data_IF_495492521880
#
_entry.id   IF_495492521880
#
_cell.length_a   1.000
_cell.length_b   1.000
_cell.length_c   1.000
_cell.angle_alpha   90.00
_cell.angle_beta   90.00
_cell.angle_gamma   90.00
#
_symmetry.space_group_name_H-M   'P 1'
#
loop_
_entity.id
_entity.type
_entity.pdbx_description
1 polymer ?
#
# COMPACT_ATOMS: atom_id res chain seq x y z
N UNK A 1 -28.37 -15.59 78.00
CA UNK A 1 -28.61 -14.06 77.29
C UNK A 1 -27.81 -14.75 75.70
N UNK A 2 -28.03 -14.81 74.71
CA UNK A 2 -27.13 -14.63 73.39
C UNK A 2 -27.44 -13.74 72.65
N UNK A 3 -26.55 -13.24 72.31
CA UNK A 3 -26.32 -12.21 71.23
C UNK A 3 -26.56 -12.48 70.01
N UNK A 4 -27.34 -12.18 68.82
CA UNK A 4 -27.46 -12.22 67.30
C UNK A 4 -26.48 -11.51 66.66
N UNK A 5 -25.60 -12.17 65.65
CA UNK A 5 -24.43 -11.76 65.06
C UNK A 5 -25.82 -11.30 63.33
N UNK A 6 -25.28 -9.58 63.51
CA UNK A 6 -25.83 -8.67 62.12
C UNK A 6 -25.19 -9.23 60.18
N UNK A 7 -25.53 -9.71 59.71
CA UNK A 7 -25.66 -9.73 58.83
C UNK A 7 -25.28 -9.07 57.96
N UNK A 8 -24.13 -8.39 57.42
CA UNK A 8 -23.44 -7.27 56.81
C UNK A 8 -23.56 -7.79 55.65
N UNK A 9 -24.37 -7.08 54.32
CA UNK A 9 -24.69 -7.40 52.97
C UNK A 9 -23.48 -6.58 52.34
N UNK A 10 -23.30 -7.58 51.66
CA UNK A 10 -21.83 -7.34 50.67
C UNK A 10 -22.27 -6.73 49.67
N UNK A 11 -22.41 -5.12 48.85
CA UNK A 11 -22.54 -4.80 47.80
C UNK A 11 -21.66 -5.46 46.57
N UNK A 12 -21.98 -6.20 45.54
CA UNK A 12 -20.76 -5.91 44.06
C UNK A 12 -21.23 -4.74 43.71
N UNK A 13 -20.31 -4.20 43.14
CA UNK A 13 -20.68 -2.97 42.46
C UNK A 13 -20.17 -3.99 41.09
N UNK A 14 -20.83 -4.13 39.72
CA UNK A 14 -20.22 -4.47 38.42
C UNK A 14 -20.03 -3.27 38.06
N UNK A 15 -18.28 -2.92 37.52
CA UNK A 15 -18.35 -2.06 36.74
C UNK A 15 -18.00 -2.93 35.08
N UNK A 16 -19.18 -2.41 34.24
CA UNK A 16 -19.17 -2.53 33.11
C UNK A 16 -18.24 -1.46 32.30
N UNK A 17 -17.43 -2.35 32.00
CA UNK A 17 -16.54 -1.52 31.12
C UNK A 17 -16.89 -1.90 29.52
N UNK A 18 -17.30 -0.65 28.74
CA UNK A 18 -17.21 -0.86 28.02
C UNK A 18 -16.44 -0.59 27.19
N UNK A 19 -15.83 -1.76 26.24
CA UNK A 19 -14.90 -1.83 25.24
C UNK A 19 -15.32 -1.16 23.99
N UNK A 20 -15.15 0.08 23.68
CA UNK A 20 -15.18 0.68 22.26
C UNK A 20 -14.71 0.00 21.02
N UNK A 21 -15.61 -0.99 20.48
CA UNK A 21 -14.93 -0.98 19.48
C UNK A 21 -14.93 -0.33 18.17
N UNK A 22 -13.63 0.24 18.02
CA UNK A 22 -13.63 1.21 16.99
C UNK A 22 -13.58 0.09 15.49
N UNK A 23 -14.39 -0.15 14.88
CA UNK A 23 -15.14 -0.68 13.23
C UNK A 23 -14.10 0.66 12.07
N UNK A 24 -13.43 -0.04 11.83
CA UNK A 24 -13.07 0.81 11.08
C UNK A 24 -13.36 0.18 9.88
N UNK A 25 -14.52 1.36 8.89
CA UNK A 25 -14.90 0.63 7.81
C UNK A 25 -14.03 0.48 6.78
N UNK A 26 -14.10 -0.20 5.65
CA UNK A 26 -13.56 -1.02 5.00
C UNK A 26 -13.02 -0.01 3.82
N UNK A 27 -12.42 0.54 2.85
CA UNK A 27 -12.29 0.96 2.35
C UNK A 27 -12.95 1.30 1.01
N UNK A 28 -13.60 -0.42 0.35
CA UNK A 28 -15.05 -0.40 -0.64
C UNK A 28 -15.98 0.14 0.04
N UNK A 29 -15.90 0.68 1.29
CA UNK A 29 -17.58 1.58 1.66
C UNK A 29 -16.94 2.71 1.43
N UNK A 30 -15.69 3.42 1.00
CA UNK A 30 -15.82 4.41 0.32
C UNK A 30 -15.91 4.58 -1.34
N UNK A 31 -17.03 5.94 -1.43
CA UNK A 31 -17.80 6.40 -2.91
C UNK A 31 -16.12 6.07 -3.85
N UNK A 32 -16.80 5.87 -4.92
CA UNK A 32 -15.57 6.90 -6.01
C UNK A 32 -15.25 8.50 -5.80
N UNK A 33 -16.53 8.93 -5.54
CA UNK A 33 -16.14 10.33 -5.43
C UNK A 33 -15.05 10.83 -4.61
N UNK A 34 -14.70 9.76 -3.19
CA UNK A 34 -13.32 9.85 -2.28
C UNK A 34 -11.94 9.53 -2.76
N UNK A 35 -12.04 9.32 -4.50
CA UNK A 35 -10.60 9.51 -5.26
C UNK A 35 -10.52 10.74 -6.26
N UNK A 36 -9.33 11.31 -5.88
CA UNK A 36 -8.89 12.08 -6.98
C UNK A 36 -8.40 11.14 -8.24
N UNK A 37 -8.27 11.61 -8.95
CA UNK A 37 -7.82 10.70 -10.23
C UNK A 37 -6.74 11.06 -10.92
N UNK A 38 -5.30 10.95 -11.02
CA UNK A 38 -4.07 11.53 -11.97
C UNK A 38 -4.36 10.77 -13.24
N UNK A 39 -4.25 10.96 -14.15
CA UNK A 39 -3.70 10.17 -15.55
C UNK A 39 -4.21 8.05 -15.52
N UNK A 40 -5.24 8.04 -14.91
CA UNK A 40 -6.07 6.65 -14.61
C UNK A 40 -7.69 6.78 -14.90
N UNK A 41 -7.85 5.77 -15.17
CA UNK A 41 -8.93 5.69 -14.93
C UNK A 41 -9.45 4.59 -14.07
N UNK A 42 -10.59 4.87 -13.20
CA UNK A 42 -10.92 3.79 -12.26
C UNK A 42 -12.58 3.42 -12.14
N UNK A 43 -12.50 2.34 -11.74
CA UNK A 43 -13.56 1.65 -11.42
C UNK A 43 -14.01 0.87 -10.23
N UNK A 44 -15.19 0.32 -9.78
CA UNK A 44 -15.80 -0.75 -8.88
C UNK A 44 -15.68 -1.79 -9.68
N UNK A 45 -15.12 -2.77 -9.05
CA UNK A 45 -15.42 -4.37 -10.08
C UNK A 45 -15.17 -5.51 -8.71
N UNK A 46 -15.59 -6.10 -8.94
CA UNK A 46 -15.10 -7.59 -8.47
C UNK A 46 -14.07 -8.51 -9.33
N UNK A 47 -13.30 -8.56 -8.70
CA UNK A 47 -11.85 -9.18 -9.12
C UNK A 47 -11.60 -10.34 -8.11
N UNK A 48 -11.44 -11.27 -8.32
CA UNK A 48 -11.06 -13.08 -7.71
C UNK A 48 -11.22 -12.90 -6.44
N UNK A 49 -12.60 -12.61 -6.23
CA UNK A 49 -13.25 -12.73 -5.15
C UNK A 49 -13.61 -11.70 -4.21
N UNK A 50 -13.00 -10.82 -4.60
CA UNK A 50 -13.08 -9.62 -3.93
C UNK A 50 -13.36 -7.96 -4.41
N UNK A 51 -14.47 -7.49 -3.81
CA UNK A 51 -14.43 -6.08 -4.17
C UNK A 51 -13.64 -5.29 -4.17
N UNK A 52 -12.58 -4.97 -5.32
CA UNK A 52 -11.87 -3.60 -5.66
C UNK A 52 -12.30 -2.47 -6.35
N UNK A 53 -11.35 -1.53 -6.54
CA UNK A 53 -10.95 -0.29 -6.85
C UNK A 53 -9.88 -0.88 -8.28
N UNK A 54 -10.51 -0.84 -9.32
CA UNK A 54 -9.79 -1.40 -10.35
C UNK A 54 -9.19 0.29 -10.86
N UNK A 55 -8.00 -0.03 -11.61
CA UNK A 55 -6.98 1.34 -12.05
C UNK A 55 -6.42 1.32 -13.34
N UNK A 56 -6.73 1.78 -14.56
CA UNK A 56 -6.11 1.74 -15.69
C UNK A 56 -5.32 2.89 -15.88
N UNK A 57 -4.24 3.04 -16.20
CA UNK A 57 -3.40 3.63 -16.32
C UNK A 57 -3.39 4.30 -17.56
N UNK A 58 -3.64 6.04 -18.16
CA UNK A 58 -3.90 6.16 -19.60
C UNK A 58 -2.86 5.96 -20.21
N UNK A 59 -2.47 5.68 -21.89
CA UNK A 59 -1.77 5.35 -22.22
C UNK A 59 -0.69 6.37 -22.66
N UNK A 60 0.45 6.74 -23.22
CA UNK A 60 1.35 7.75 -23.35
C UNK A 60 1.48 8.50 -21.88
N UNK A 61 1.53 7.83 -20.45
CA UNK A 61 1.75 8.76 -19.92
C UNK A 61 3.08 8.21 -18.85
N UNK A 62 3.79 9.32 -18.33
CA UNK A 62 5.24 9.03 -17.56
C UNK A 62 4.99 8.14 -16.77
N UNK A 63 6.17 7.26 -16.11
CA UNK A 63 6.55 7.07 -15.28
C UNK A 63 5.98 7.85 -14.59
N UNK A 64 5.46 7.48 -13.01
CA UNK A 64 5.35 8.25 -11.93
C UNK A 64 4.02 9.41 -11.59
N UNK A 65 3.18 9.25 -13.01
CA UNK A 65 2.27 10.39 -13.04
C UNK A 65 0.38 9.72 -12.81
N UNK A 66 0.50 8.13 -12.99
CA UNK A 66 -0.81 7.44 -13.08
C UNK A 66 -1.39 7.18 -11.42
N UNK A 67 -2.19 7.75 -10.58
CA UNK A 67 -2.49 7.29 -9.80
C UNK A 67 -3.61 8.04 -9.37
N UNK A 68 -4.52 7.52 -8.32
CA UNK A 68 -5.70 8.09 -7.24
C UNK A 68 -5.50 8.25 -6.13
N UNK A 69 -5.78 9.41 -5.80
CA UNK A 69 -5.28 10.13 -4.03
C UNK A 69 -6.50 9.65 -3.14
N UNK A 70 -6.42 9.67 -2.57
CA UNK A 70 -6.99 9.03 -1.27
C UNK A 70 -8.00 10.45 -0.57
N UNK A 71 -8.92 11.00 -0.87
CA UNK A 71 -8.88 12.81 -0.14
C UNK A 71 -9.36 12.70 1.09
N UNK A 72 -8.66 13.54 2.06
CA UNK A 72 -8.86 13.94 3.14
C UNK A 72 -8.23 13.06 4.22
N UNK A 73 -7.25 11.91 3.55
CA UNK A 73 -6.01 11.24 4.14
C UNK A 73 -4.92 12.09 4.13
N UNK A 74 -4.66 12.61 5.36
CA UNK A 74 -2.85 12.91 5.75
C UNK A 74 -1.82 11.70 6.58
N UNK A 75 -1.33 11.24 6.02
CA UNK A 75 -0.38 10.25 6.80
C UNK A 75 1.48 10.62 6.92
N UNK A 76 1.82 10.96 7.75
CA UNK A 76 3.01 10.74 8.38
C UNK A 76 3.97 9.65 8.76
N UNK A 77 3.37 8.90 10.09
CA UNK A 77 3.88 7.79 10.30
C UNK A 77 3.06 6.48 10.32
N UNK A 78 3.23 5.15 10.73
CA UNK A 78 2.50 4.51 10.62
C UNK A 78 2.36 2.59 9.82
N UNK A 79 1.35 2.01 9.64
CA UNK A 79 1.12 1.00 8.68
C UNK A 79 0.12 1.32 7.74
N UNK A 80 0.57 1.31 5.89
CA UNK A 80 -0.39 1.38 4.95
C UNK A 80 -0.66 -0.39 4.59
N UNK A 81 -1.95 -1.23 4.61
CA UNK A 81 -2.31 -2.10 4.56
C UNK A 81 -3.18 -2.14 3.10
N UNK A 82 -3.03 -3.24 2.25
CA UNK A 82 -3.93 -3.55 0.97
C UNK A 82 -3.31 -4.76 0.74
N UNK A 83 -4.84 -5.53 -0.54
CA UNK A 83 -4.31 -6.17 -0.82
C UNK A 83 -4.47 -5.82 -2.26
N UNK A 84 -3.65 -6.25 -3.25
CA UNK A 84 -2.93 -5.29 -4.63
C UNK A 84 -2.90 -6.92 -5.60
N UNK A 85 -3.58 -6.48 -6.69
CA UNK A 85 -2.84 -7.44 -8.10
C UNK A 85 -2.87 -6.62 -9.23
N UNK A 86 -1.65 -6.87 -9.74
CA UNK A 86 -0.77 -5.74 -11.06
C UNK A 86 -0.54 -6.88 -12.17
N UNK A 87 -1.22 -6.28 -12.83
CA UNK A 87 -0.77 -7.07 -14.77
C UNK A 87 -0.73 -6.30 -15.57
N UNK A 88 -0.10 -6.16 -16.78
CA UNK A 88 -0.04 -5.52 -18.08
C UNK A 88 -1.20 -5.90 -18.79
N UNK A 89 -2.02 -4.63 -18.88
CA UNK A 89 -3.03 -4.08 -19.43
C UNK A 89 -3.21 -4.79 -20.88
N UNK A 90 -4.66 -4.93 -21.35
CA UNK A 90 -4.64 -5.66 -22.82
C UNK A 90 -3.81 -4.93 -24.39
N UNK A 91 -3.80 -3.90 -23.70
CA UNK A 91 -2.76 -2.69 -24.89
C UNK A 91 -1.35 -2.51 -24.72
N UNK A 92 -1.03 -3.02 -23.57
CA UNK A 92 -0.13 -2.93 -22.53
C UNK A 92 1.11 -3.13 -24.06
N UNK A 93 2.35 -2.01 -23.79
CA UNK A 93 3.28 -2.16 -23.98
C UNK A 93 4.10 -4.07 -23.73
N UNK A 94 4.77 -4.77 -24.47
CA UNK A 94 5.68 -6.26 -24.21
C UNK A 94 6.60 -6.13 -23.50
N UNK A 95 6.96 -4.59 -22.79
CA UNK A 95 7.71 -4.77 -21.55
C UNK A 95 7.06 -4.30 -20.65
N UNK A 96 6.15 -3.93 -20.71
CA UNK A 96 5.43 -3.86 -19.49
C UNK A 96 5.26 -4.90 -18.58
N UNK A 97 5.55 -4.33 -17.20
CA UNK A 97 5.66 -5.27 -15.76
C UNK A 97 4.53 -5.20 -14.93
N UNK A 98 3.32 -4.94 -15.01
CA UNK A 98 2.24 -4.85 -14.20
C UNK A 98 2.20 -3.78 -12.95
N UNK A 99 2.98 -2.67 -13.12
CA UNK A 99 3.46 -1.97 -11.79
C UNK A 99 2.54 -1.60 -10.69
N UNK A 100 2.31 -1.99 -9.72
CA UNK A 100 1.68 -1.82 -8.72
C UNK A 100 2.05 -1.25 -7.25
N UNK A 101 1.49 -0.52 -6.72
CA UNK A 101 1.84 -0.02 -5.54
C UNK A 101 1.06 0.87 -4.63
N UNK A 102 1.54 1.70 -3.52
CA UNK A 102 1.56 2.38 -2.83
C UNK A 102 2.77 3.98 -2.71
N UNK A 103 1.40 4.93 -2.80
CA UNK A 103 2.06 5.78 -2.88
C UNK A 103 2.18 6.72 -2.04
N UNK A 104 2.22 7.68 -0.74
CA UNK A 104 2.85 8.05 0.60
C UNK A 104 3.26 9.96 0.93
N UNK A 105 2.70 10.42 1.59
CA UNK A 105 3.38 11.80 1.92
C UNK A 105 3.08 12.31 0.64
N UNK A 106 2.35 12.59 -0.01
CA UNK A 106 1.79 13.20 -1.53
C UNK A 106 2.08 14.57 -0.94
N UNK A 107 2.57 15.38 -1.46
CA UNK A 107 2.55 16.64 -1.56
C UNK A 107 2.56 17.35 -3.28
N UNK A 108 1.67 17.80 -3.42
CA UNK A 108 1.47 18.61 -4.99
C UNK A 108 1.93 16.97 -5.86
N UNK A 109 2.74 17.32 -6.42
CA UNK A 109 3.22 16.38 -7.73
C UNK A 109 4.90 15.60 -7.06
N UNK A 110 5.02 15.69 -5.64
CA UNK A 110 6.55 14.87 -4.94
C UNK A 110 5.62 14.11 -3.96
N UNK A 111 6.01 12.38 -3.68
CA UNK A 111 5.62 11.76 -2.94
C UNK A 111 6.75 10.61 -3.16
N UNK A 112 7.04 9.95 -2.07
CA UNK A 112 7.86 8.31 -1.86
C UNK A 112 6.26 7.26 -2.01
N UNK A 113 7.31 6.46 -2.74
CA UNK A 113 6.24 5.32 -3.43
C UNK A 113 6.80 3.84 -3.42
N UNK A 114 6.75 3.17 -3.04
CA UNK A 114 7.25 1.19 -2.94
C UNK A 114 6.04 0.48 -3.74
N UNK A 115 6.97 0.40 -5.06
CA UNK A 115 6.05 -0.80 -5.81
C UNK A 115 6.10 -2.32 -6.34
N UNK A 116 5.39 -2.98 -6.74
CA UNK A 116 5.80 -4.39 -7.31
C UNK A 116 5.93 -4.52 -8.56
N UNK A 117 6.80 -5.20 -9.21
CA UNK A 117 6.68 -5.77 -10.68
C UNK A 117 6.26 -6.78 -10.81
N UNK A 118 4.91 -7.62 -10.73
CA UNK A 118 4.49 -8.70 -10.49
C UNK A 118 5.05 -10.11 -11.74
N UNK A 119 5.80 -9.00 -13.31
CA UNK A 119 6.04 -10.43 -13.99
C UNK A 119 7.13 -9.91 -13.79
N UNK A 120 7.76 -9.79 -12.68
CA UNK A 120 9.16 -10.27 -12.45
C UNK A 120 9.67 -11.05 -11.80
N UNK A 121 8.40 -11.52 -10.89
CA UNK A 121 8.79 -12.29 -9.91
C UNK A 121 9.04 -13.74 -9.95
N UNK A 122 8.47 -14.11 -11.40
CA UNK A 122 9.06 -15.73 -11.63
C UNK A 122 9.57 -15.54 -13.00
N UNK A 123 10.27 -14.40 -13.50
CA UNK A 123 10.75 -14.15 -14.35
C UNK A 123 12.24 -15.38 -14.69
N UNK A 124 12.82 -15.57 -15.71
CA UNK A 124 13.64 -16.79 -15.95
C UNK A 124 14.74 -15.91 -16.13
N UNK A 125 14.97 -14.89 -16.07
CA UNK A 125 16.17 -13.94 -15.87
C UNK A 125 16.21 -13.58 -14.04
N UNK A 126 17.47 -13.97 -13.85
CA UNK A 126 17.67 -13.41 -12.28
C UNK A 126 18.09 -12.10 -11.75
N UNK A 127 18.65 -11.13 -12.67
CA UNK A 127 19.01 -9.86 -12.65
C UNK A 127 17.22 -8.82 -12.37
N UNK A 128 16.17 -9.54 -13.28
CA UNK A 128 15.01 -8.87 -13.55
C UNK A 128 14.21 -9.69 -11.98
N UNK A 129 14.37 -10.73 -11.74
CA UNK A 129 13.67 -11.66 -10.74
C UNK A 129 14.37 -10.60 -9.19
N UNK A 130 15.25 -10.49 -9.29
CA UNK A 130 15.75 -9.71 -8.10
C UNK A 130 15.26 -8.11 -8.15
N UNK A 131 15.06 -7.58 -9.29
CA UNK A 131 14.28 -6.53 -9.55
C UNK A 131 12.23 -6.60 -8.96
N UNK A 132 12.15 -7.11 -8.42
CA UNK A 132 10.90 -7.56 -8.44
C UNK A 132 9.89 -6.46 -7.31
N UNK A 133 10.37 -5.90 -6.31
CA UNK A 133 10.04 -5.07 -5.78
C UNK A 133 10.85 -3.58 -5.95
N UNK A 134 10.43 -2.34 -5.60
CA UNK A 134 11.09 -1.33 -5.95
C UNK A 134 10.75 -0.52 -5.33
N UNK A 135 11.81 0.67 -4.72
CA UNK A 135 11.50 2.14 -3.82
C UNK A 135 11.81 3.01 -5.26
N UNK A 136 10.63 4.23 -5.13
CA UNK A 136 11.11 5.44 -5.86
C UNK A 136 10.81 6.64 -4.91
N UNK A 137 11.32 7.79 -5.10
CA UNK A 137 10.48 9.32 -5.12
C UNK A 137 10.30 9.96 -5.90
N UNK A 138 9.34 10.45 -6.29
CA UNK A 138 8.95 11.20 -7.86
C UNK A 138 8.91 12.86 -7.31
N UNK A 139 9.71 13.68 -7.95
CA UNK A 139 9.94 13.13 -9.56
C UNK A 139 11.60 13.01 -9.69
N UNK A 140 12.19 13.28 -8.28
CA UNK A 140 13.51 13.20 -9.00
C UNK A 140 14.63 11.50 -8.67
N UNK A 141 13.65 10.72 -8.20
CA UNK A 141 14.96 9.58 -7.36
C UNK A 141 13.71 8.53 -8.04
N UNK A 142 13.76 8.34 -9.21
CA UNK A 142 13.29 7.19 -10.18
C UNK A 142 13.94 6.06 -10.21
N UNK A 143 13.62 4.63 -10.31
CA UNK A 143 14.21 3.49 -10.53
C UNK A 143 15.75 4.06 -10.74
N UNK A 144 15.87 4.03 -12.07
CA UNK A 144 17.28 4.14 -12.81
C UNK A 144 17.91 5.24 -12.15
N UNK A 145 17.59 6.50 -12.02
CA UNK A 145 18.60 6.54 -10.99
C UNK A 145 19.07 6.95 -9.54
N UNK A 146 18.13 5.54 -8.88
CA UNK A 146 18.18 4.91 -7.58
C UNK A 146 19.64 3.61 -7.58
N UNK A 147 19.50 2.80 -8.94
CA UNK A 147 19.87 1.60 -9.50
C UNK A 147 21.70 2.76 -9.99
N UNK A 148 21.99 3.32 -10.64
CA UNK A 148 22.69 4.08 -10.73
C UNK A 148 23.55 4.31 -9.62
N UNK A 149 22.81 5.45 -8.83
CA UNK A 149 23.59 6.24 -7.31
C UNK A 149 23.71 4.73 -6.15
N UNK A 150 22.97 4.22 -6.40
CA UNK A 150 23.01 2.83 -4.78
C UNK A 150 22.25 1.43 -5.35
N UNK A 151 23.62 1.18 -6.17
CA UNK A 151 22.95 -0.59 -7.06
C UNK A 151 21.93 -1.44 -5.34
N UNK A 152 21.21 -1.89 -6.30
CA UNK A 152 20.53 -3.12 -5.23
C UNK A 152 19.85 -2.21 -4.00
N UNK A 153 20.17 -1.24 -3.61
CA UNK A 153 19.90 -0.87 -2.09
C UNK A 153 18.08 -0.59 -1.72
N UNK A 154 17.67 -0.46 -3.31
CA UNK A 154 16.31 -0.15 -3.06
C UNK A 154 15.16 -0.54 -3.90
N UNK A 155 15.94 -1.98 -4.32
CA UNK A 155 15.28 -3.12 -4.87
C UNK A 155 14.97 -4.27 -4.31
N UNK A 156 14.45 -5.36 -4.56
CA UNK A 156 14.39 -6.63 -3.58
C UNK A 156 13.61 -7.39 -4.56
N UNK A 157 13.84 -8.77 -4.70
CA UNK A 157 12.96 -9.97 -4.65
C UNK A 157 12.15 -10.78 -3.79
N UNK A 158 10.60 -10.02 -4.37
CA UNK A 158 9.53 -11.09 -3.97
C UNK A 158 9.18 -11.90 -5.02
N UNK A 159 8.65 -13.53 -4.58
CA UNK A 159 7.59 -14.34 -5.70
C UNK A 159 5.94 -13.58 -5.91
N UNK A 160 6.30 -13.21 -6.97
CA UNK A 160 4.45 -12.67 -7.07
C UNK A 160 4.68 -13.02 -8.80
N UNK A 161 2.91 -13.38 -8.92
CA UNK A 161 2.12 -13.42 -9.97
C UNK A 161 1.56 -12.48 -10.91
N UNK A 162 1.66 -11.86 -12.33
CA UNK A 162 0.66 -10.99 -12.14
C UNK A 162 -0.65 -11.68 -12.42
N UNK A 163 -1.44 -10.40 -12.01
CA UNK A 163 -3.15 -10.85 -11.74
C UNK A 163 -3.48 -11.39 -10.54
N UNK A 164 -2.05 -11.58 -9.50
CA UNK A 164 -2.81 -12.23 -8.39
C UNK A 164 -2.62 -11.63 -7.24
N UNK A 165 -3.78 -11.93 -6.44
CA UNK A 165 -3.63 -11.04 -5.40
C UNK A 165 -2.22 -11.73 -4.24
N UNK A 166 -2.00 -9.92 -3.80
CA UNK A 166 -0.40 -10.11 -2.78
C UNK A 166 -0.79 -9.28 -1.87
N UNK A 167 -0.92 -9.79 -0.39
CA UNK A 167 -1.42 -9.16 0.50
C UNK A 167 0.39 -7.77 0.67
N UNK A 168 0.16 -6.07 0.80
CA UNK A 168 0.67 -5.80 0.72
C UNK A 168 0.80 -4.65 1.96
N UNK A 169 1.68 -4.83 2.81
CA UNK A 169 1.82 -3.52 3.67
C UNK A 169 3.12 -3.28 3.90
N UNK A 170 3.16 -1.62 3.83
CA UNK A 170 4.32 -0.80 4.10
C UNK A 170 4.31 -0.37 5.87
N UNK A 171 5.41 -0.48 6.84
CA UNK A 171 5.74 0.69 7.88
C UNK A 171 6.39 1.65 7.61
N UNK A 172 5.90 2.57 8.17
CA UNK A 172 6.82 4.00 7.90
C UNK A 172 7.01 4.52 9.14
N UNK A 173 8.07 5.22 9.38
CA UNK A 173 8.86 5.81 10.55
C UNK A 173 9.80 6.44 10.65
N UNK A 174 9.34 7.69 10.75
CA UNK A 174 10.40 9.14 10.17
C UNK A 174 10.74 9.11 8.85
N UNK A 175 12.30 8.54 8.36
CA UNK A 175 13.08 8.04 7.34
C UNK A 175 13.16 7.13 6.70
N UNK A 176 12.14 5.94 7.79
CA UNK A 176 12.59 4.82 7.16
C UNK A 176 11.21 3.84 6.86
N UNK A 177 11.29 3.13 5.57
CA UNK A 177 10.05 2.30 5.09
C UNK A 177 10.52 0.51 5.48
N UNK A 178 9.29 0.01 5.34
CA UNK A 178 9.63 -1.80 5.46
C UNK A 178 8.28 -2.46 4.60
N UNK A 179 8.48 -2.75 3.56
CA UNK A 179 7.83 -3.57 2.70
C UNK A 179 7.64 -4.82 3.19
N UNK A 180 6.21 -5.79 4.08
CA UNK A 180 5.83 -6.84 3.77
C UNK A 180 5.08 -7.46 2.96
N UNK A 181 5.35 -8.49 2.34
CA UNK A 181 4.27 -9.19 0.97
C UNK A 181 3.65 -10.46 2.22
N UNK A 182 2.72 -10.92 1.63
CA UNK A 182 2.06 -12.06 1.79
C UNK A 182 1.98 -12.87 3.20
N UNK A 183 1.99 -11.88 4.29
CA UNK A 183 2.30 -11.88 6.16
C UNK A 183 3.55 -12.19 6.25
N UNK A 184 4.78 -12.39 5.69
CA UNK A 184 5.77 -12.45 6.08
C UNK A 184 6.22 -12.04 7.11
N UNK A 185 7.12 -12.84 7.89
CA UNK A 185 7.47 -11.87 9.73
C UNK A 185 8.76 -10.92 9.40
N UNK A 186 9.69 -10.89 8.28
CA UNK A 186 10.72 -10.39 7.53
C UNK A 186 10.04 -9.31 6.22
N UNK A 187 10.52 -8.23 6.83
CA UNK A 187 10.27 -7.37 5.15
C UNK A 187 10.76 -7.84 4.15
N UNK A 188 10.48 -8.22 3.21
CA UNK A 188 11.02 -7.46 1.63
C UNK A 188 12.05 -6.38 1.43
N UNK A 189 11.63 -5.20 1.37
CA UNK A 189 12.10 -4.16 1.12
C UNK A 189 12.63 -2.92 2.51
N UNK A 190 13.59 -3.00 2.60
CA UNK A 190 13.61 -2.12 3.77
C UNK A 190 14.99 -0.51 3.06
N UNK A 191 14.25 0.19 3.57
CA UNK A 191 14.78 1.60 3.37
C UNK A 191 14.58 2.70 4.14
N UNK A 192 15.88 2.62 4.54
CA UNK A 192 16.61 3.31 5.70
C UNK A 192 16.81 5.14 5.80
N UNK A 193 16.51 5.33 4.37
CA UNK A 193 16.42 6.94 3.93
C UNK A 193 15.81 7.12 2.75
N UNK A 194 14.71 7.35 3.33
CA UNK A 194 13.04 8.03 2.54
C UNK A 194 14.16 9.17 1.68
N UNK A 195 13.88 9.67 0.64
CA UNK A 195 14.60 10.43 -0.17
C UNK A 195 13.71 12.03 -0.07
N UNK A 196 13.01 12.04 0.18
CA UNK A 196 12.04 13.29 0.51
C UNK A 196 12.19 13.81 1.84
N UNK A 197 12.93 12.67 3.13
CA UNK A 197 12.95 12.93 4.20
C UNK A 197 11.70 12.28 4.96
N UNK A 198 11.85 13.12 6.19
CA UNK A 198 10.48 13.13 7.53
C UNK A 198 9.40 13.90 6.90
N UNK A 199 8.33 13.74 6.09
CA UNK A 199 7.22 14.48 5.95
C UNK A 199 6.20 13.73 5.89
N UNK A 200 4.75 14.67 5.78
CA UNK A 200 3.67 14.04 5.60
C UNK A 200 3.07 14.72 4.48
N UNK A 201 1.88 13.79 4.10
CA UNK A 201 1.30 14.58 3.06
C UNK A 201 0.18 13.49 2.36
N UNK A 202 -0.41 13.34 1.42
CA UNK A 202 -1.76 12.09 1.69
C UNK A 202 -1.06 10.79 0.82
N UNK A 203 -2.20 9.80 0.84
CA UNK A 203 -1.46 8.52 0.17
C UNK A 203 -2.64 8.29 -1.35
N UNK A 204 -1.84 7.51 -1.76
CA UNK A 204 -2.72 7.03 -3.21
C UNK A 204 -2.28 5.84 -3.87
N UNK A 205 -3.29 5.10 -4.53
CA UNK A 205 -2.99 3.90 -5.12
C UNK A 205 -2.64 4.17 -6.78
N UNK A 206 -1.02 3.95 -7.03
CA UNK A 206 -0.21 3.77 -7.74
C UNK A 206 -0.07 3.21 -8.80
N UNK A 207 -0.56 2.93 -9.83
CA UNK A 207 -0.05 2.16 -11.35
C UNK A 207 0.86 2.84 -11.71
N UNK A 208 1.89 1.95 -12.78
CA UNK A 208 3.27 1.97 -13.67
C UNK A 208 2.00 2.11 -15.10
N UNK A 209 2.72 2.33 -16.15
CA UNK A 209 2.50 2.73 -17.42
C UNK A 209 2.45 1.18 -17.87
N UNK A 210 1.34 1.08 -18.88
CA UNK A 210 0.27 0.34 -18.79
C UNK A 210 -0.25 -0.94 -18.15
N UNK A 211 -0.54 -0.77 -17.39
CA UNK A 211 -0.47 -1.61 -15.96
C UNK A 211 -2.40 -1.39 -15.92
N UNK A 212 -3.19 -2.69 -15.63
CA UNK A 212 -4.38 -2.53 -15.16
C UNK A 212 -4.42 -3.25 -13.77
N UNK A 213 -4.52 -2.45 -12.82
CA UNK A 213 -4.47 -2.59 -11.13
C UNK A 213 -5.66 -2.74 -10.70
N UNK A 214 -5.48 -3.73 -9.18
CA UNK A 214 -6.50 -3.62 -8.80
C UNK A 214 -6.21 -4.04 -7.23
N UNK A 215 -7.40 -2.74 -6.35
CA UNK A 215 -7.30 -2.74 -5.16
C UNK A 215 -7.84 -3.27 -4.02
N UNK A 216 -7.87 -3.87 -3.11
CA UNK A 216 -8.61 -4.06 -1.97
C UNK A 216 -8.58 -3.90 -0.75
N UNK A 217 -9.09 -4.21 0.30
CA UNK A 217 -8.92 -4.78 1.63
C UNK A 217 -7.71 -2.93 2.44
N UNK A 218 -7.81 -2.08 1.48
CA UNK A 218 -6.98 -1.05 2.25
C UNK A 218 -7.08 -0.61 3.80
N UNK A 219 -5.99 -0.22 4.30
CA UNK A 219 -5.73 0.14 5.85
C UNK A 219 -4.85 1.06 6.26
N UNK A 220 -5.29 1.96 6.80
CA UNK A 220 -4.28 2.92 7.27
C UNK A 220 -4.82 3.29 8.38
N UNK A 221 -3.40 2.91 8.89
CA UNK A 221 -2.98 2.88 10.98
C UNK A 221 -1.61 3.93 11.24
N UNK A 222 -2.50 5.10 11.76
CA UNK A 222 -1.03 5.88 12.56
C UNK A 222 -0.07 5.13 13.29
#
# INVERSE_FOLDING_TARGET
>A
MGAIPKNRRVVYHHTMRYVLILMTAPLWAQTMDQLELHQVAASKVQYEGKDAVRLLARPNVANGESYAILKGERFHNGTIEASVAGKPGANAAPDARGFIGIAFRLQGNRYEYIYLRPTNGRADDQVRRNHSVQYGAHPAYDFDRLRRESPEKYESYVDLQPGVWTQYKIVIEGTKARLYVNGAVQPCLIVNDLKLGDSQGGVALWVGPGTEGYFADLKITP
#
